data_IF_514658202455
#
_entry.id   IF_514658202455
#
_cell.length_a   1.000
_cell.length_b   1.000
_cell.length_c   1.000
_cell.angle_alpha   90.00
_cell.angle_beta   90.00
_cell.angle_gamma   90.00
#
_symmetry.space_group_name_H-M   'P 1'
#
loop_
_entity.id
_entity.type
_entity.pdbx_description
1 polymer ?
#
# COMPACT_ATOMS: atom_id res chain seq x y z
N UNK A 1 -10.76 8.69 3.06
CA UNK A 1 -9.62 8.44 2.26
C UNK A 1 -9.63 7.13 2.23
N UNK A 2 -9.79 6.51 0.84
CA UNK A 2 -9.69 4.93 0.59
C UNK A 2 -8.14 5.09 -0.53
N UNK A 3 -7.50 4.02 -0.41
CA UNK A 3 -6.29 3.90 -1.25
C UNK A 3 -6.52 2.31 -1.90
N UNK A 4 -5.99 2.28 -3.08
CA UNK A 4 -5.96 0.59 -4.22
C UNK A 4 -5.08 0.64 -4.24
N UNK A 5 -3.74 1.04 -3.83
CA UNK A 5 -2.20 0.44 -4.15
C UNK A 5 -1.46 0.25 -2.71
N UNK A 6 -0.82 -0.93 -2.45
CA UNK A 6 0.05 -0.97 -1.63
C UNK A 6 1.85 -1.09 -2.31
N UNK A 7 2.53 -0.61 -1.62
CA UNK A 7 4.12 -0.87 -2.09
C UNK A 7 4.83 -0.72 -0.69
N UNK A 8 5.55 -1.90 -1.22
CA UNK A 8 6.33 -2.34 -0.03
C UNK A 8 8.04 -1.41 -1.17
N UNK A 9 8.93 -1.51 0.10
CA UNK A 9 10.20 -0.40 -0.35
C UNK A 9 11.18 -1.91 0.70
N UNK A 10 12.38 -2.00 0.40
CA UNK A 10 12.98 -3.07 1.20
C UNK A 10 14.37 -2.64 0.79
N UNK A 11 15.31 -2.31 1.64
CA UNK A 11 16.54 -1.48 1.73
C UNK A 11 17.99 -2.62 2.44
N UNK A 12 18.32 -3.23 1.55
CA UNK A 12 19.10 -4.06 2.32
C UNK A 12 20.69 -2.93 2.84
N UNK A 13 21.54 -3.49 3.50
CA UNK A 13 22.84 -3.85 4.38
C UNK A 13 23.69 -2.59 3.05
N UNK A 14 24.12 -3.59 2.15
CA UNK A 14 24.50 -2.89 1.02
C UNK A 14 23.98 -1.61 -0.17
N UNK A 15 23.08 -1.07 0.81
CA UNK A 15 22.77 -0.06 0.46
C UNK A 15 21.75 -0.27 -0.96
N UNK A 16 21.68 -1.89 -1.54
CA UNK A 16 20.34 -1.86 -2.87
C UNK A 16 18.96 -2.17 -2.05
N UNK A 17 18.25 -1.20 -2.58
CA UNK A 17 16.95 -0.79 -2.62
C UNK A 17 16.12 -2.06 -3.88
N UNK A 18 15.15 -2.01 -3.25
CA UNK A 18 14.04 -3.38 -4.20
C UNK A 18 12.92 -2.33 -3.52
N UNK A 19 11.40 -2.18 -4.40
CA UNK A 19 10.29 -1.89 -4.50
C UNK A 19 9.49 -3.04 -5.27
N UNK A 20 7.86 -3.03 -4.81
CA UNK A 20 7.29 -3.53 -5.18
C UNK A 20 5.58 -3.28 -4.56
N UNK A 21 5.23 -3.45 -5.80
CA UNK A 21 3.43 -2.39 -5.56
C UNK A 21 2.69 -3.57 -6.07
N UNK A 22 1.39 -3.76 -5.18
CA UNK A 22 0.40 -4.46 -5.71
C UNK A 22 -0.86 -3.69 -5.95
N UNK A 23 -1.67 -3.62 -7.18
CA UNK A 23 -2.71 -2.75 -6.93
C UNK A 23 -3.90 -4.17 -6.29
N UNK A 24 -4.88 -3.53 -5.71
CA UNK A 24 -5.74 -4.62 -4.91
C UNK A 24 -7.19 -4.49 -6.00
N UNK A 25 -7.74 -5.43 -5.68
CA UNK A 25 -8.95 -5.63 -7.42
C UNK A 25 -10.30 -4.30 -6.21
N UNK A 26 -9.83 -3.82 -5.29
CA UNK A 26 -10.77 -2.80 -4.38
C UNK A 26 -10.61 -2.16 -3.99
N UNK A 27 -10.78 -0.78 -3.39
CA UNK A 27 -10.61 0.42 -2.87
C UNK A 27 -11.03 -0.45 -1.22
N UNK A 28 -9.71 0.38 -0.09
CA UNK A 28 -9.89 0.32 1.24
C UNK A 28 -8.80 1.19 1.77
N UNK A 29 -9.62 1.22 2.97
CA UNK A 29 -8.91 1.94 4.02
C UNK A 29 -8.43 1.23 5.37
N UNK A 30 -8.73 0.31 5.33
CA UNK A 30 -8.77 -0.69 6.38
C UNK A 30 -7.43 -1.37 6.76
N UNK A 31 -7.03 -0.93 8.12
CA UNK A 31 -5.68 -1.54 8.36
C UNK A 31 -5.28 -3.09 8.13
N UNK A 32 -6.15 -3.88 8.67
CA UNK A 32 -5.96 -5.07 8.25
C UNK A 32 -5.49 -5.35 6.84
N UNK A 33 -6.29 -5.15 5.57
CA UNK A 33 -5.87 -5.34 4.11
C UNK A 33 -4.68 -4.26 3.96
N UNK A 34 -4.20 -3.80 4.34
CA UNK A 34 -2.46 -3.28 4.29
C UNK A 34 -1.63 -4.35 4.87
N UNK A 35 -2.16 -4.64 6.15
CA UNK A 35 -0.89 -5.48 6.76
C UNK A 35 -1.02 -6.76 6.11
N UNK A 36 -2.11 -7.27 5.67
CA UNK A 36 -2.07 -8.89 5.04
C UNK A 36 -1.28 -8.01 3.58
N UNK A 37 -1.68 -7.45 2.60
CA UNK A 37 -0.61 -7.11 1.37
C UNK A 37 0.67 -6.75 1.38
N UNK A 38 0.88 -6.10 2.57
CA UNK A 38 2.05 -5.97 2.93
C UNK A 38 3.09 -7.16 3.71
N UNK A 39 2.79 -8.16 4.55
CA UNK A 39 3.43 -9.43 4.30
C UNK A 39 3.16 -10.27 3.51
N UNK A 40 2.31 -10.35 2.56
CA UNK A 40 2.50 -11.30 1.33
C UNK A 40 3.72 -10.71 0.43
N UNK A 41 3.88 -9.51 0.40
CA UNK A 41 4.71 -8.48 -0.66
C UNK A 41 5.93 -8.91 0.17
N UNK A 42 6.44 -9.22 1.32
CA UNK A 42 7.55 -8.86 2.32
C UNK A 42 8.27 -10.72 1.76
N UNK A 43 7.68 -11.43 1.49
CA UNK A 43 7.79 -12.82 1.80
C UNK A 43 8.55 -12.74 0.83
N UNK A 44 9.00 -12.56 -0.47
CA UNK A 44 9.77 -12.48 -1.83
C UNK A 44 11.15 -11.62 -1.49
N UNK A 45 11.32 -10.90 -0.25
CA UNK A 45 12.09 -10.44 0.23
C UNK A 45 12.64 -10.87 1.73
N UNK A 46 12.14 -11.87 2.07
CA UNK A 46 12.83 -12.19 3.17
C UNK A 46 13.71 -13.09 3.06
N UNK A 47 15.23 -12.72 2.67
CA UNK A 47 16.27 -13.48 2.57
C UNK A 47 17.15 -14.11 3.77
N UNK A 48 17.71 -15.26 4.37
CA UNK A 48 18.43 -15.58 5.44
C UNK A 48 20.29 -15.03 4.76
N UNK A 49 20.54 -15.12 4.10
CA UNK A 49 22.25 -14.25 3.74
C UNK A 49 21.78 -12.84 3.38
N UNK A 50 20.19 -12.40 3.60
CA UNK A 50 20.78 -10.92 3.22
C UNK A 50 19.54 -10.08 4.46
N UNK A 51 20.93 -9.40 4.91
CA UNK A 51 20.11 -8.41 6.16
C UNK A 51 19.42 -6.91 5.83
N UNK A 52 17.84 -7.17 6.16
CA UNK A 52 17.54 -5.55 5.81
C UNK A 52 17.52 -4.74 6.51
N UNK A 53 17.95 -3.76 6.72
CA UNK A 53 18.33 -2.24 7.47
C UNK A 53 16.47 -1.43 7.22
N UNK A 54 16.03 -1.67 6.28
CA UNK A 54 14.71 -0.52 6.16
C UNK A 54 13.76 -1.70 5.85
N UNK A 55 12.76 -1.20 6.20
CA UNK A 55 11.62 -2.26 5.28
C UNK A 55 10.46 -0.42 5.62
N UNK A 56 9.99 -0.33 4.39
CA UNK A 56 8.77 1.30 4.12
C UNK A 56 7.82 0.63 3.51
N UNK A 57 6.55 0.87 3.97
CA UNK A 57 5.18 0.80 3.18
C UNK A 57 4.88 1.80 2.81
N UNK A 58 4.30 1.74 1.91
CA UNK A 58 3.61 3.23 1.11
C UNK A 58 2.06 2.49 0.66
N UNK A 59 1.11 3.39 0.64
CA UNK A 59 -0.14 3.39 -0.40
C UNK A 59 -0.89 4.84 -1.07
N UNK A 60 -1.16 4.40 -1.97
CA UNK A 60 -0.64 5.02 -3.13
C UNK A 60 -2.59 5.17 -3.84
N UNK A 61 -2.89 5.98 -4.92
CA UNK A 61 -3.83 6.29 -5.57
C UNK A 61 -5.07 6.49 -4.72
N UNK A 62 -5.07 7.00 -4.22
CA UNK A 62 -5.86 7.31 -3.28
C UNK A 62 -7.72 7.86 -3.91
N UNK A 63 -8.43 7.66 -3.31
CA UNK A 63 -9.78 8.17 -3.88
C UNK A 63 -10.66 8.40 -2.44
N UNK A 64 -11.43 9.83 -2.61
CA UNK A 64 -11.81 10.72 -2.03
C UNK A 64 -13.26 9.41 -1.86
N UNK A 65 -14.10 9.62 -0.84
CA UNK A 65 -15.74 9.09 -0.63
C UNK A 65 -15.96 10.64 -0.61
N UNK A 66 -16.57 11.16 -1.58
CA UNK A 66 -17.00 12.44 -2.25
C UNK A 66 -18.53 11.93 -1.47
N UNK A 67 -19.31 12.19 -0.65
CA UNK A 67 -20.85 12.44 -0.04
C UNK A 67 -21.58 12.92 -1.57
N UNK A 68 -21.86 12.50 -1.97
CA UNK A 68 -23.03 12.84 -2.80
C UNK A 68 -23.57 13.97 -2.04
N UNK A 69 -23.28 15.31 -3.01
CA UNK A 69 -24.18 16.03 -2.44
C UNK A 69 -25.87 16.38 -3.02
N UNK A 70 -26.88 16.17 -2.34
CA UNK A 70 -27.69 16.52 -2.84
C UNK A 70 -27.85 17.56 -4.01
N UNK A 71 -28.41 16.85 -4.79
CA UNK A 71 -29.25 18.33 -6.00
C UNK A 71 -29.70 18.96 -5.24
N UNK A 72 -29.83 19.89 -4.70
CA UNK A 72 -30.48 21.47 -4.46
C UNK A 72 -31.26 21.74 -5.65
N UNK A 73 -32.10 21.02 -6.37
CA UNK A 73 -32.83 21.93 -7.38
C UNK A 73 -33.92 22.73 -6.57
N UNK A 74 -33.80 24.11 -6.75
CA UNK A 74 -34.48 24.98 -6.26
C UNK A 74 -35.19 25.29 -7.68
N UNK A 75 -36.35 25.89 -7.14
CA UNK A 75 -37.81 26.82 -8.26
C UNK A 75 -37.77 28.07 -8.30
#
# INVERSE_FOLDING_TARGET
LYFKTVTLRVRYENFETHTHSKTLPFITNRLQDLKKTAKELIQDYLKPERKIRLVGVRVSNFVSAEKQKPLVITS
#
